data_IF_763618905466
#
_entry.id   IF_763618905466
#
_cell.length_a   1.000
_cell.length_b   1.000
_cell.length_c   1.000
_cell.angle_alpha   90.00
_cell.angle_beta   90.00
_cell.angle_gamma   90.00
#
_symmetry.space_group_name_H-M   'P 1'
#
loop_
_entity.id
_entity.type
_entity.pdbx_description
1 polymer ?
#
# COMPACT_ATOMS: atom_id res chain seq x y z
N UNK A 1 -15.41 -1.15 -7.46
CA UNK A 1 -15.21 -2.17 -8.06
C UNK A 1 -15.15 -3.64 -7.38
N UNK A 2 -14.32 -4.03 -6.21
CA UNK A 2 -14.12 -5.04 -5.69
C UNK A 2 -15.91 -5.24 -5.05
N UNK A 3 -17.12 -3.96 -5.22
CA UNK A 3 -18.27 -4.36 -5.04
C UNK A 3 -19.02 -4.60 -5.65
N UNK A 4 -18.60 -4.75 -7.11
CA UNK A 4 -18.94 -5.43 -8.24
C UNK A 4 -19.02 -6.70 -8.68
N UNK A 5 -17.95 -7.63 -8.00
CA UNK A 5 -17.56 -8.88 -7.73
C UNK A 5 -16.75 -9.12 -9.22
N UNK A 6 -16.32 -8.19 -9.53
CA UNK A 6 -15.37 -8.51 -10.76
C UNK A 6 -13.69 -8.44 -10.52
N UNK A 7 -13.19 -9.22 -10.66
CA UNK A 7 -12.03 -9.34 -10.61
C UNK A 7 -11.18 -8.90 -11.69
N UNK A 8 -11.59 -9.04 -12.53
CA UNK A 8 -10.97 -8.55 -14.04
C UNK A 8 -11.01 -6.94 -14.28
N UNK A 9 -11.96 -6.34 -13.57
CA UNK A 9 -12.06 -4.63 -13.46
C UNK A 9 -11.13 -4.51 -12.56
N UNK A 10 -11.12 -5.06 -11.23
CA UNK A 10 -10.24 -4.75 -10.29
C UNK A 10 -8.57 -4.63 -10.47
N UNK A 11 -8.05 -6.10 -11.09
CA UNK A 11 -6.98 -5.88 -11.74
C UNK A 11 -6.47 -4.95 -12.85
N UNK A 12 -7.33 -4.34 -13.73
CA UNK A 12 -6.90 -3.45 -14.60
C UNK A 12 -7.14 -1.96 -13.71
N UNK A 13 -8.11 -1.69 -13.10
CA UNK A 13 -8.18 -0.52 -11.97
C UNK A 13 -6.43 -0.23 -11.47
N UNK A 14 -6.17 -1.59 -11.05
CA UNK A 14 -4.98 -1.24 -9.88
C UNK A 14 -3.93 -1.27 -11.10
N UNK A 15 -3.55 -1.72 -12.06
CA UNK A 15 -2.71 -1.99 -13.36
C UNK A 15 -2.91 -0.06 -13.55
N UNK A 16 -4.14 0.39 -13.77
CA UNK A 16 -4.69 1.80 -14.39
C UNK A 16 -3.73 3.15 -13.57
N UNK A 17 -3.98 2.48 -12.06
CA UNK A 17 -3.44 3.47 -10.90
C UNK A 17 -2.18 3.24 -10.95
N UNK A 18 -1.42 1.97 -11.13
CA UNK A 18 0.02 2.00 -10.87
C UNK A 18 0.57 2.77 -11.65
N UNK A 19 -0.01 2.26 -13.06
CA UNK A 19 0.55 3.81 -14.51
C UNK A 19 0.49 4.72 -14.49
N UNK A 20 -0.72 5.15 -13.96
CA UNK A 20 -0.98 6.79 -14.26
C UNK A 20 -0.66 7.61 -13.16
N UNK A 21 -0.82 7.17 -11.84
CA UNK A 21 -0.63 8.00 -10.64
C UNK A 21 1.23 7.11 -9.88
N UNK A 22 1.15 5.81 -9.57
CA UNK A 22 2.07 5.63 -8.69
C UNK A 22 3.35 5.79 -9.26
N UNK A 23 3.62 5.57 -10.60
CA UNK A 23 5.28 5.25 -11.11
C UNK A 23 4.95 6.86 -11.45
N UNK A 24 4.81 7.67 -11.85
CA UNK A 24 4.77 9.28 -11.83
C UNK A 24 5.36 10.25 -10.70
N UNK A 25 4.77 9.60 -9.54
CA UNK A 25 4.71 10.09 -8.11
C UNK A 25 6.17 9.35 -8.01
N UNK A 26 6.39 8.22 -8.40
CA UNK A 26 7.21 7.42 -7.68
C UNK A 26 8.89 8.34 -8.12
N UNK A 27 8.74 8.51 -9.57
CA UNK A 27 9.86 9.10 -9.72
C UNK A 27 10.07 9.93 -9.74
N UNK A 28 9.50 11.36 -9.07
CA UNK A 28 9.56 12.41 -8.37
C UNK A 28 10.14 12.56 -6.67
N UNK A 29 9.47 10.88 -6.05
CA UNK A 29 9.89 11.46 -4.60
C UNK A 29 10.93 10.30 -4.73
N UNK A 30 11.87 9.52 -5.04
CA UNK A 30 12.86 9.36 -5.81
C UNK A 30 14.09 10.38 -5.92
N UNK A 31 14.03 11.14 -7.05
CA UNK A 31 14.70 12.15 -7.39
C UNK A 31 14.68 13.20 -5.85
N UNK A 32 14.07 13.29 -4.99
CA UNK A 32 14.28 14.61 -3.89
C UNK A 32 14.89 13.34 -2.70
N UNK A 33 15.92 14.53 -2.10
CA UNK A 33 16.55 13.99 -1.19
C UNK A 33 15.62 14.80 0.26
N UNK A 34 15.26 13.43 0.74
CA UNK A 34 14.76 13.53 2.31
C UNK A 34 13.11 13.13 2.44
N UNK A 35 12.74 12.76 1.05
CA UNK A 35 11.03 12.54 0.35
C UNK A 35 11.48 10.99 0.89
N UNK A 36 9.28 11.14 1.65
CA UNK A 36 9.52 9.56 1.93
C UNK A 36 7.93 9.13 1.49
N UNK A 37 7.69 8.41 1.73
CA UNK A 37 6.14 7.85 0.88
C UNK A 37 5.54 6.79 1.86
N UNK A 38 4.32 7.31 2.15
CA UNK A 38 3.31 5.43 2.62
C UNK A 38 2.35 5.65 1.53
N UNK A 39 2.43 4.60 0.98
CA UNK A 39 1.24 4.06 0.30
C UNK A 39 0.32 2.94 1.58
N UNK A 40 -1.05 3.32 1.24
CA UNK A 40 -2.02 2.69 2.34
C UNK A 40 -3.20 1.77 1.28
N UNK A 41 -3.52 0.89 1.57
CA UNK A 41 -4.85 0.59 1.03
C UNK A 41 -5.93 0.27 2.74
N UNK A 42 -6.86 1.35 2.58
CA UNK A 42 -7.30 1.76 3.58
C UNK A 42 -8.12 0.02 4.13
N UNK A 43 -8.95 -0.57 3.48
CA UNK A 43 -9.52 -1.50 3.72
C UNK A 43 -9.85 -2.78 2.19
N UNK A 44 -9.24 -4.36 2.88
CA UNK A 44 -9.87 -5.12 1.66
C UNK A 44 -11.47 -5.31 1.55
N UNK A 45 -11.61 -4.96 -0.01
CA UNK A 45 -12.37 -5.15 -0.65
C UNK A 45 -13.11 -6.93 -1.51
N UNK A 46 -13.19 -8.02 -0.73
CA UNK A 46 -13.26 -9.24 -1.62
C UNK A 46 -14.32 -9.38 -2.95
N UNK A 47 -13.81 -9.53 -3.74
CA UNK A 47 -14.37 -9.41 -4.63
C UNK A 47 -15.47 -11.04 -5.36
N UNK A 48 -15.25 -11.49 -4.48
CA UNK A 48 -15.85 -13.05 -3.73
C UNK A 48 -17.46 -12.60 -3.31
N UNK A 49 -17.54 -11.85 -2.31
CA UNK A 49 -18.86 -11.20 -1.53
C UNK A 49 -19.07 -9.74 -1.88
N UNK A 50 -18.74 -9.10 -2.65
CA UNK A 50 -18.88 -7.51 -3.02
C UNK A 50 -18.56 -6.84 -1.50
N UNK A 51 -17.91 -7.41 -0.73
CA UNK A 51 -18.12 -6.63 0.82
C UNK A 51 -17.04 -6.17 0.73
N UNK A 52 -16.84 -4.94 1.97
CA UNK A 52 -15.33 -5.00 2.78
C UNK A 52 -15.16 -6.14 3.99
N UNK A 53 -14.03 -6.25 4.02
CA UNK A 53 -13.41 -7.62 5.04
C UNK A 53 -12.42 -6.70 5.88
N UNK A 54 -12.52 -7.41 7.35
CA UNK A 54 -11.48 -6.78 8.00
C UNK A 54 -10.19 -7.85 7.66
N UNK A 55 -9.29 -7.75 6.48
CA UNK A 55 -8.50 -7.99 6.11
C UNK A 55 -6.98 -7.16 6.28
N UNK A 56 -5.91 -7.63 6.41
CA UNK A 56 -4.58 -7.35 6.92
C UNK A 56 -4.85 -6.26 5.15
N UNK A 57 -4.44 -4.62 5.60
CA UNK A 57 -4.48 -3.84 4.74
C UNK A 57 -2.97 -3.84 4.26
N UNK A 58 -2.53 -4.13 2.84
CA UNK A 58 -1.43 -4.01 2.47
C UNK A 58 -0.50 -2.52 2.52
N UNK A 59 0.32 -2.07 3.54
CA UNK A 59 1.32 -0.56 3.68
C UNK A 59 2.62 -0.99 3.05
N UNK A 60 3.35 -0.27 2.49
CA UNK A 60 4.40 0.63 2.20
C UNK A 60 5.12 1.37 2.24
N UNK A 61 6.22 1.55 3.20
CA UNK A 61 7.19 2.49 3.74
C UNK A 61 7.87 2.85 2.91
N UNK A 62 8.49 3.99 2.17
CA UNK A 62 9.56 4.27 1.17
C UNK A 62 10.57 5.33 1.96
N UNK A 63 11.73 5.11 2.55
CA UNK A 63 12.44 6.45 2.98
C UNK A 63 12.76 6.65 4.40
N UNK A 64 13.58 6.53 5.23
CA UNK A 64 14.12 6.46 6.22
C UNK A 64 15.19 5.39 6.98
N UNK A 65 15.85 5.31 7.99
CA UNK A 65 16.23 4.08 8.47
C UNK A 65 15.95 2.73 8.63
N UNK A 66 14.70 2.89 8.49
CA UNK A 66 13.83 1.12 8.43
C UNK A 66 14.41 0.41 7.20
N UNK A 67 15.17 -0.73 6.80
CA UNK A 67 15.07 -1.46 5.61
C UNK A 67 14.05 -2.18 5.16
N UNK A 68 13.78 -1.63 3.95
CA UNK A 68 12.19 -1.79 3.26
C UNK A 68 11.53 -2.76 3.79
N UNK A 69 10.04 -2.17 3.91
CA UNK A 69 8.92 -3.22 4.38
C UNK A 69 8.37 -3.84 3.04
N UNK A 70 8.60 -5.27 2.90
CA UNK A 70 7.89 -5.49 1.66
C UNK A 70 8.47 -5.37 0.62
N UNK A 71 9.51 -6.27 -0.55
CA UNK A 71 9.50 -5.99 -1.72
C UNK A 71 8.40 -5.77 -2.92
N UNK A 72 7.20 -6.14 -2.37
CA UNK A 72 5.66 -6.16 -3.01
C UNK A 72 4.81 -5.45 -2.04
N UNK A 73 4.01 -4.87 -2.93
CA UNK A 73 2.82 -3.83 -2.20
C UNK A 73 1.75 -5.40 -2.58
N UNK A 74 1.15 -6.08 -1.45
CA UNK A 74 0.56 -7.18 -1.54
C UNK A 74 0.48 -7.46 -0.08
N UNK A 75 -0.99 -8.43 0.33
CA UNK A 75 -1.67 -8.25 1.86
C UNK A 75 -0.11 -9.64 2.35
N UNK A 76 -0.03 -10.63 1.88
CA UNK A 76 1.15 -11.43 2.04
C UNK A 76 2.26 -11.06 2.99
N UNK A 77 2.81 -10.23 2.14
CA UNK A 77 4.02 -9.29 2.23
C UNK A 77 4.00 -8.07 4.06
N UNK A 78 3.17 -7.81 4.12
CA UNK A 78 2.87 -7.46 5.56
C UNK A 78 3.25 -8.00 6.58
N UNK A 79 2.86 -9.32 6.42
CA UNK A 79 2.64 -10.35 7.36
C UNK A 79 4.48 -10.99 7.23
N UNK A 80 4.98 -10.92 6.09
CA UNK A 80 7.12 -10.98 6.06
C UNK A 80 7.61 -9.97 6.10
N UNK A 81 7.24 -8.73 6.05
CA UNK A 81 7.71 -7.65 7.13
C UNK A 81 8.17 -7.84 8.00
N UNK A 82 7.76 -8.49 9.18
CA UNK A 82 7.83 -8.03 10.56
C UNK A 82 7.32 -7.21 11.25
N UNK A 83 6.89 -6.15 10.94
CA UNK A 83 5.88 -5.09 10.81
C UNK A 83 5.30 -4.75 11.41
N UNK A 84 4.64 -4.98 12.88
CA UNK A 84 3.51 -5.15 14.07
C UNK A 84 2.67 -4.13 13.65
N UNK A 85 1.96 -3.73 12.84
CA UNK A 85 1.18 -1.65 13.12
C UNK A 85 -0.13 -2.22 13.90
N UNK A 86 -0.21 -2.09 15.11
CA UNK A 86 -1.07 -2.10 15.42
C UNK A 86 -2.36 -0.74 15.87
N UNK A 87 -1.90 0.45 14.84
CA UNK A 87 -2.74 1.17 14.48
C UNK A 87 -2.43 2.05 13.60
N UNK A 88 -3.61 2.62 12.71
CA UNK A 88 -3.12 3.35 11.22
C UNK A 88 -2.22 4.75 11.85
N UNK A 89 -2.25 4.81 13.38
CA UNK A 89 -1.95 5.75 13.35
C UNK A 89 -0.55 5.93 13.95
N UNK A 90 0.08 4.95 13.78
CA UNK A 90 1.51 4.54 14.14
C UNK A 90 2.45 4.54 12.42
N UNK A 91 1.64 4.16 11.62
CA UNK A 91 1.93 4.32 9.94
C UNK A 91 2.55 6.06 9.79
N UNK A 92 1.37 6.93 9.92
CA UNK A 92 2.15 8.20 10.28
C UNK A 92 2.71 9.03 10.85
N UNK A 93 2.82 8.16 12.06
CA UNK A 93 4.35 9.01 13.39
C UNK A 93 5.64 8.33 12.54
N UNK A 94 5.68 6.83 12.18
CA UNK A 94 6.69 6.60 11.19
C UNK A 94 6.88 7.01 10.04
N UNK A 95 6.00 7.75 8.97
CA UNK A 95 6.11 7.96 8.07
C UNK A 95 7.11 9.75 8.38
N UNK A 96 6.95 10.17 9.46
CA UNK A 96 6.85 11.45 10.05
C UNK A 96 8.33 11.56 11.19
N UNK A 97 8.59 10.58 11.15
CA UNK A 97 10.39 10.12 12.01
C UNK A 97 10.93 9.82 11.85
N UNK A 98 12.29 10.50 11.44
CA UNK A 98 13.03 10.81 10.43
C UNK A 98 14.43 10.05 11.28
#
# INVERSE_FOLDING_TARGET
>A
MGHRQDPKAKKRAIERWEHHVFAPLWERVQGEAGSRLLLVAPYGTLCRTGHHAPLLAPFLLWGGRERAPAERFQEEAVTESGLQVESPQELLRRLLER
#
